data_IF_088442832072
#
_entry.id   IF_088442832072
#
_cell.length_a   1.000
_cell.length_b   1.000
_cell.length_c   1.000
_cell.angle_alpha   90.00
_cell.angle_beta   90.00
_cell.angle_gamma   90.00
#
_symmetry.space_group_name_H-M   'P 1'
#
loop_
_entity.id
_entity.type
_entity.pdbx_description
1 polymer ?
#
# COMPACT_ATOMS: atom_id res chain seq x y z
N UNK A 1 -22.34 -19.94 17.71
CA UNK A 1 -22.55 -19.03 18.38
C UNK A 1 -21.82 -17.28 17.91
N UNK A 2 -22.50 -16.52 17.65
CA UNK A 2 -21.71 -15.53 17.03
C UNK A 2 -20.78 -14.64 17.59
N UNK A 3 -21.29 -14.85 18.88
CA UNK A 3 -19.90 -14.08 19.99
C UNK A 3 -18.90 -15.10 20.56
N UNK A 4 -19.30 -16.19 20.29
CA UNK A 4 -17.95 -17.16 20.12
C UNK A 4 -16.72 -16.72 19.53
N UNK A 5 -17.13 -15.99 18.33
CA UNK A 5 -15.73 -15.76 17.24
C UNK A 5 -15.21 -14.28 17.84
N UNK A 6 -15.81 -13.36 18.92
CA UNK A 6 -15.25 -12.55 19.20
C UNK A 6 -14.67 -12.93 20.77
N UNK A 7 -14.96 -13.59 21.68
CA UNK A 7 -15.51 -13.93 22.72
C UNK A 7 -14.52 -15.11 23.25
N UNK A 8 -13.13 -15.34 22.32
CA UNK A 8 -11.78 -16.28 22.60
C UNK A 8 -11.53 -16.48 24.00
N UNK A 9 -11.10 -16.57 25.10
CA UNK A 9 -10.53 -16.24 26.07
C UNK A 9 -8.73 -16.83 25.68
N UNK A 10 -8.52 -17.92 24.83
CA UNK A 10 -7.92 -18.32 24.08
C UNK A 10 -6.85 -17.42 23.10
N UNK A 11 -7.85 -16.07 22.72
CA UNK A 11 -7.39 -15.60 21.54
C UNK A 11 -6.26 -14.53 22.18
N UNK A 12 -5.32 -14.14 21.62
CA UNK A 12 -4.04 -13.24 22.66
C UNK A 12 -4.39 -11.44 21.54
N UNK A 13 -5.15 -11.94 20.51
CA UNK A 13 -4.67 -10.52 19.61
C UNK A 13 -6.55 -9.98 19.72
N UNK A 14 -6.14 -8.52 19.67
CA UNK A 14 -7.17 -7.69 19.82
C UNK A 14 -8.03 -7.79 18.64
N UNK A 15 -9.57 -7.84 18.80
CA UNK A 15 -10.60 -8.07 18.11
C UNK A 15 -10.58 -6.92 17.05
N UNK A 16 -10.64 -7.67 15.32
CA UNK A 16 -10.66 -6.97 14.28
C UNK A 16 -12.20 -6.32 14.16
N UNK A 17 -12.44 -5.36 13.55
CA UNK A 17 -13.87 -5.39 14.05
C UNK A 17 -13.98 -3.83 12.64
N UNK A 18 -15.07 -4.85 11.70
CA UNK A 18 -14.81 -3.93 10.35
C UNK A 18 -16.75 -3.79 10.15
N UNK A 19 -16.30 -2.30 9.86
CA UNK A 19 -17.83 -1.56 9.99
C UNK A 19 -17.94 -1.08 8.32
N UNK A 20 -19.07 -1.57 7.88
CA UNK A 20 -19.48 -0.99 6.74
C UNK A 20 -20.07 0.46 6.77
N UNK A 21 -19.43 1.43 6.14
CA UNK A 21 -19.72 2.85 6.06
C UNK A 21 -20.26 3.12 4.04
N UNK A 22 -21.31 4.30 3.98
CA UNK A 22 -21.26 4.90 2.68
C UNK A 22 -20.34 5.30 2.17
N UNK A 23 -19.59 5.35 1.35
CA UNK A 23 -18.51 6.12 0.57
C UNK A 23 -18.87 7.83 0.74
N UNK A 24 -20.13 8.43 0.49
CA UNK A 24 -20.52 9.80 0.73
C UNK A 24 -19.89 10.06 2.19
N UNK A 25 -20.70 8.96 3.16
CA UNK A 25 -20.41 9.35 4.75
C UNK A 25 -19.23 9.01 4.91
N UNK A 26 -18.56 8.39 5.09
CA UNK A 26 -17.21 7.99 5.74
C UNK A 26 -16.10 9.28 6.11
N UNK A 27 -16.13 9.99 5.29
CA UNK A 27 -15.18 11.73 6.07
C UNK A 27 -15.99 11.87 7.14
N UNK A 28 -16.97 11.95 7.46
CA UNK A 28 -17.90 12.45 8.44
C UNK A 28 -17.77 11.96 9.63
N UNK A 29 -18.10 10.47 9.36
CA UNK A 29 -17.73 9.01 10.54
C UNK A 29 -16.01 9.47 10.97
N UNK A 30 -15.53 9.52 10.32
CA UNK A 30 -13.41 9.82 10.61
C UNK A 30 -13.81 11.09 11.64
N UNK A 31 -14.44 12.26 10.91
CA UNK A 31 -14.67 13.32 11.99
C UNK A 31 -15.28 13.50 13.12
N UNK A 32 -16.73 12.86 13.20
CA UNK A 32 -17.28 12.12 14.30
C UNK A 32 -16.29 11.76 15.39
N UNK A 33 -15.69 10.26 15.04
CA UNK A 33 -14.87 9.44 15.83
C UNK A 33 -13.91 10.49 16.61
N UNK A 34 -12.88 11.08 15.46
CA UNK A 34 -12.15 12.31 16.01
C UNK A 34 -12.66 13.34 17.11
N UNK A 35 -14.11 13.17 16.85
CA UNK A 35 -14.57 14.66 18.07
C UNK A 35 -15.04 13.73 19.03
N UNK A 36 -15.21 13.11 18.85
CA UNK A 36 -15.50 11.81 20.57
C UNK A 36 -15.02 11.73 21.23
N UNK A 37 -13.60 11.18 20.63
CA UNK A 37 -12.47 10.48 21.78
C UNK A 37 -11.33 11.29 21.64
N UNK A 38 -11.20 12.53 20.66
CA UNK A 38 -10.33 13.10 20.97
C UNK A 38 -8.98 13.52 19.83
N UNK A 39 -8.74 14.45 19.06
CA UNK A 39 -8.67 14.72 17.74
C UNK A 39 -6.88 14.77 17.94
N UNK A 40 -6.16 14.18 19.34
CA UNK A 40 -4.89 13.99 20.16
C UNK A 40 -5.04 12.24 19.90
N UNK A 41 -6.18 11.76 19.92
CA UNK A 41 -6.14 10.30 20.50
C UNK A 41 -6.49 9.64 18.78
N UNK A 42 -6.93 9.88 18.04
CA UNK A 42 -7.79 9.41 16.85
C UNK A 42 -6.62 10.31 15.73
N UNK A 43 -6.13 8.90 14.97
CA UNK A 43 -5.20 9.20 13.70
C UNK A 43 -5.53 8.19 12.42
N UNK A 44 -5.49 8.45 11.01
CA UNK A 44 -5.51 7.86 10.41
C UNK A 44 -4.11 6.96 10.24
N UNK A 45 -4.47 6.03 9.41
CA UNK A 45 -3.20 4.84 9.69
C UNK A 45 -2.44 5.17 7.85
N UNK A 46 -1.10 5.21 8.00
CA UNK A 46 -0.48 5.00 6.89
C UNK A 46 -0.41 3.67 6.23
N UNK A 47 -0.38 3.80 4.29
CA UNK A 47 0.00 3.22 3.62
C UNK A 47 1.36 3.39 3.38
N UNK A 48 2.20 2.14 2.81
CA UNK A 48 3.41 2.13 2.48
C UNK A 48 3.03 1.57 0.99
N UNK A 49 3.20 2.00 -0.44
CA UNK A 49 3.18 1.77 -1.43
C UNK A 49 4.44 1.36 -2.01
N UNK A 50 4.63 -0.03 -2.21
CA UNK A 50 5.49 -0.69 -2.52
C UNK A 50 5.89 -0.91 -4.33
N UNK A 51 6.96 -0.91 -4.96
CA UNK A 51 7.19 -0.99 -6.08
C UNK A 51 7.37 -2.61 -6.55
N UNK A 52 5.87 -2.42 -7.10
CA UNK A 52 5.58 -3.75 -8.00
C UNK A 52 6.19 -4.06 -9.34
N UNK A 53 6.22 -5.24 -9.99
CA UNK A 53 7.48 -5.56 -11.02
C UNK A 53 6.77 -4.86 -12.22
N UNK A 54 5.59 -4.77 -12.19
CA UNK A 54 5.22 -3.81 -13.62
C UNK A 54 5.52 -2.51 -13.93
N UNK A 55 5.36 -2.07 -12.59
CA UNK A 55 5.58 -0.39 -12.10
C UNK A 55 7.34 -0.27 -12.18
N UNK A 56 7.96 -1.35 -11.10
CA UNK A 56 9.22 -1.34 -10.94
C UNK A 56 10.09 -0.96 -12.69
N UNK A 57 9.56 -2.00 -13.60
CA UNK A 57 9.61 -2.10 -15.26
C UNK A 57 9.90 -1.25 -15.57
N UNK A 58 8.93 -0.23 -15.65
CA UNK A 58 8.79 1.45 -16.05
C UNK A 58 9.75 2.02 -15.74
N UNK A 59 9.66 2.42 -14.19
CA UNK A 59 10.83 3.21 -13.74
C UNK A 59 11.90 2.68 -14.03
N UNK A 60 12.55 1.49 -14.25
CA UNK A 60 13.82 1.19 -14.13
C UNK A 60 14.21 2.02 -16.04
N UNK A 61 13.56 1.62 -17.01
CA UNK A 61 13.16 1.82 -18.02
C UNK A 61 13.64 3.26 -18.55
N UNK A 62 13.03 3.97 -17.40
CA UNK A 62 12.86 5.65 -17.73
C UNK A 62 14.31 6.10 -16.84
N UNK A 63 14.68 5.64 -15.67
CA UNK A 63 16.22 5.93 -15.03
C UNK A 63 17.15 5.62 -16.81
N UNK A 64 17.32 4.59 -16.75
CA UNK A 64 17.95 3.73 -17.71
C UNK A 64 17.98 4.74 -18.89
N UNK A 65 17.01 5.27 -19.11
CA UNK A 65 16.87 6.47 -20.26
C UNK A 65 16.45 6.07 -21.51
N UNK A 66 15.56 5.08 -21.56
CA UNK A 66 14.58 4.17 -22.56
C UNK A 66 13.57 4.88 -22.38
N UNK A 67 12.67 4.71 -23.81
CA UNK A 67 11.91 5.34 -24.00
C UNK A 67 10.78 4.86 -23.03
N UNK A 68 9.55 5.87 -22.95
CA UNK A 68 8.25 4.81 -22.25
C UNK A 68 7.96 3.66 -22.99
N UNK A 69 7.90 3.53 -24.53
CA UNK A 69 7.25 2.81 -25.36
C UNK A 69 8.10 1.42 -24.95
N UNK A 70 8.83 1.48 -24.98
CA UNK A 70 10.11 0.15 -24.68
C UNK A 70 9.72 0.08 -23.01
N UNK A 71 9.72 0.42 -21.71
CA UNK A 71 8.99 0.13 -20.78
C UNK A 71 7.89 -0.28 -20.53
N UNK A 72 6.64 0.39 -20.98
CA UNK A 72 5.37 -0.22 -21.15
C UNK A 72 4.90 -1.16 -22.02
N UNK A 73 5.63 -1.92 -22.93
CA UNK A 73 6.28 -2.89 -23.75
C UNK A 73 6.72 -4.06 -22.96
N UNK A 74 7.59 -4.12 -21.90
CA UNK A 74 8.20 -5.12 -20.88
C UNK A 74 7.62 -5.07 -20.11
N UNK A 75 6.78 -4.00 -19.50
CA UNK A 75 5.84 -3.95 -18.32
C UNK A 75 4.64 -5.04 -18.49
N UNK A 76 4.15 -4.66 -19.75
CA UNK A 76 2.63 -5.28 -20.59
C UNK A 76 2.82 -7.24 -20.29
N UNK A 77 4.49 -7.56 -20.68
CA UNK A 77 4.84 -9.06 -20.29
C UNK A 77 4.70 -9.90 -18.85
N UNK A 78 3.93 -8.73 -17.97
CA UNK A 78 3.74 -9.54 -16.42
C UNK A 78 2.63 -9.16 -16.24
N UNK A 79 1.78 -9.94 -15.76
CA UNK A 79 0.43 -10.25 -15.70
C UNK A 79 0.11 -8.98 -14.72
N UNK A 80 -0.96 -8.76 -14.65
CA UNK A 80 -1.87 -8.11 -13.49
C UNK A 80 -1.88 -8.75 -12.48
N UNK A 81 -1.63 -7.87 -11.32
CA UNK A 81 -2.10 -8.75 -10.16
C UNK A 81 -3.35 -9.62 -9.90
N UNK A 82 -3.53 -10.47 -9.55
CA UNK A 82 -4.90 -11.17 -9.10
C UNK A 82 -4.94 -11.29 -8.12
N UNK A 83 -6.28 -10.58 -7.44
CA UNK A 83 -7.37 -10.41 -6.28
C UNK A 83 -5.95 -9.69 -5.30
N UNK A 84 -5.45 -8.25 -5.99
CA UNK A 84 -4.40 -7.49 -5.17
C UNK A 84 -3.21 -8.66 -4.62
N UNK A 85 -2.85 -9.85 -5.45
CA UNK A 85 -1.43 -10.23 -5.39
C UNK A 85 -0.81 -10.41 -6.35
N UNK A 86 0.45 -9.59 -6.31
CA UNK A 86 1.39 -10.08 -7.37
C UNK A 86 2.31 -11.41 -6.86
N UNK A 87 3.03 -11.87 -8.10
CA UNK A 87 4.27 -12.68 -7.70
C UNK A 87 5.62 -11.78 -8.27
N UNK A 88 6.66 -12.58 -7.62
CA UNK A 88 8.02 -11.76 -7.60
C UNK A 88 8.44 -11.69 -8.88
N UNK A 89 9.68 -10.78 -9.27
CA UNK A 89 10.19 -11.45 -11.14
C UNK A 89 10.65 -12.64 -11.44
N UNK A 90 10.89 -13.32 -10.08
CA UNK A 90 11.95 -14.56 -10.52
C UNK A 90 10.19 -15.45 -10.55
N UNK A 91 9.48 -15.31 -10.08
CA UNK A 91 8.70 -16.46 -10.40
C UNK A 91 8.00 -15.76 -11.64
N UNK A 92 7.96 -14.59 -12.15
CA UNK A 92 7.31 -13.96 -13.31
C UNK A 92 7.89 -14.86 -14.53
N UNK A 93 9.62 -14.73 -13.87
CA UNK A 93 10.14 -15.12 -15.74
C UNK A 93 10.43 -16.96 -15.48
N UNK A 94 10.09 -17.00 -14.52
CA UNK A 94 9.97 -18.65 -14.61
C UNK A 94 8.56 -19.23 -15.24
N UNK A 95 7.62 -18.74 -15.18
CA UNK A 95 5.92 -19.02 -15.49
C UNK A 95 5.68 -18.41 -16.85
N UNK A 96 6.37 -16.99 -17.22
CA UNK A 96 6.00 -16.78 -18.23
C UNK A 96 6.90 -16.61 -19.74
N UNK A 97 6.76 -17.33 -20.59
CA UNK A 97 7.58 -17.80 -21.68
C UNK A 97 7.70 -16.91 -22.62
N UNK A 98 7.08 -15.57 -22.78
CA UNK A 98 7.35 -14.03 -23.68
C UNK A 98 7.87 -13.56 -22.88
N UNK A 99 8.10 -13.27 -21.30
CA UNK A 99 9.31 -12.29 -20.49
C UNK A 99 10.45 -13.15 -20.77
N UNK A 100 10.20 -14.17 -20.55
CA UNK A 100 11.70 -15.17 -20.31
C UNK A 100 12.45 -15.23 -21.52
N UNK A 101 11.77 -15.46 -22.89
CA UNK A 101 12.38 -14.91 -24.46
C UNK A 101 12.93 -13.77 -24.04
N UNK A 102 12.28 -13.07 -24.35
CA UNK A 102 12.56 -11.16 -24.17
C UNK A 102 13.29 -10.86 -23.24
N UNK A 103 13.74 -11.08 -21.91
CA UNK A 103 14.87 -11.29 -21.01
C UNK A 103 16.32 -12.02 -21.47
N UNK A 104 15.93 -13.42 -22.54
CA UNK A 104 16.96 -14.05 -22.60
C UNK A 104 17.83 -13.43 -24.10
N UNK A 105 16.79 -12.69 -25.11
CA UNK A 105 17.16 -12.61 -26.33
C UNK A 105 17.51 -11.05 -26.66
N UNK A 106 16.92 -10.06 -25.48
CA UNK A 106 16.97 -8.57 -25.85
C UNK A 106 18.22 -8.10 -24.32
N UNK A 107 19.56 -7.91 -24.97
CA UNK A 107 20.18 -7.21 -24.19
C UNK A 107 19.59 -6.02 -22.78
N UNK A 108 18.85 -4.90 -23.62
CA UNK A 108 18.18 -4.04 -22.97
C UNK A 108 17.49 -4.31 -22.55
N UNK A 109 15.94 -5.34 -22.37
CA UNK A 109 15.04 -5.76 -21.86
C UNK A 109 15.89 -6.65 -20.40
N UNK A 110 17.21 -6.95 -20.49
CA UNK A 110 17.54 -8.25 -19.78
C UNK A 110 17.86 -6.84 -18.46
N UNK A 111 19.05 -6.08 -19.48
CA UNK A 111 19.11 -4.67 -18.32
C UNK A 111 18.19 -4.20 -17.26
N UNK A 112 17.07 -3.84 -18.76
CA UNK A 112 15.55 -3.29 -17.65
C UNK A 112 15.52 -3.71 -16.47
N UNK A 113 15.19 -5.21 -16.95
CA UNK A 113 14.50 -6.19 -15.74
C UNK A 113 15.57 -6.27 -14.53
N UNK A 114 16.63 -7.06 -14.94
CA UNK A 114 17.68 -6.95 -13.81
C UNK A 114 18.37 -5.71 -12.67
N UNK A 115 17.60 -4.31 -13.58
CA UNK A 115 17.22 -3.02 -12.67
C UNK A 115 16.28 -2.74 -12.11
N UNK A 116 15.17 -3.37 -12.92
CA UNK A 116 13.60 -3.03 -12.05
C UNK A 116 13.76 -4.43 -10.65
N UNK A 117 14.73 -5.82 -10.71
CA UNK A 117 14.20 -6.44 -9.63
C UNK A 117 15.10 -5.99 -8.52
N UNK A 118 16.00 -5.47 -8.52
CA UNK A 118 16.93 -4.47 -7.49
C UNK A 118 15.84 -3.34 -7.12
N UNK A 119 14.82 -3.13 -7.49
CA UNK A 119 13.73 -1.67 -7.26
C UNK A 119 12.96 -2.37 -6.25
N UNK A 120 12.36 -4.08 -6.94
CA UNK A 120 11.16 -4.54 -6.43
C UNK A 120 11.62 -4.71 -4.89
N UNK A 121 9.86 -3.86 -4.16
CA UNK A 121 9.45 -4.37 -2.68
C UNK A 121 10.41 -3.10 -2.25
N UNK A 122 10.25 -2.15 -2.49
CA UNK A 122 10.94 -0.95 -1.94
C UNK A 122 9.82 -0.14 -1.89
N UNK A 123 10.12 0.69 -0.90
CA UNK A 123 8.67 1.80 -0.50
C UNK A 123 9.01 2.92 -1.42
N UNK A 124 7.77 3.37 -2.49
CA UNK A 124 8.02 3.93 -3.39
C UNK A 124 7.69 5.25 -3.01
N UNK A 125 6.34 5.29 -2.44
CA UNK A 125 5.43 6.44 -1.84
C UNK A 125 4.67 5.80 -0.56
N UNK A 126 4.27 6.53 0.00
CA UNK A 126 3.02 6.50 1.04
C UNK A 126 1.87 7.36 0.77
N UNK A 127 1.16 6.67 1.55
CA UNK A 127 -0.90 7.08 1.24
C UNK A 127 -1.70 7.12 2.52
N UNK A 128 -2.66 7.90 2.36
CA UNK A 128 -3.48 7.73 3.69
C UNK A 128 -4.47 6.57 3.40
N UNK A 129 -4.43 5.27 4.47
CA UNK A 129 -5.51 3.98 4.43
C UNK A 129 -7.01 4.78 3.90
N UNK A 130 -7.64 4.33 3.37
CA UNK A 130 -8.84 3.94 2.39
C UNK A 130 -9.35 4.89 3.74
N UNK A 131 -9.73 3.71 4.56
CA UNK A 131 -10.82 3.81 6.23
C UNK A 131 -9.82 3.88 7.50
N UNK A 132 -9.11 2.95 7.33
CA UNK A 132 -8.68 2.83 9.05
C UNK A 132 -8.20 3.77 9.67
N UNK A 133 -8.17 3.78 11.16
CA UNK A 133 -7.85 4.54 11.62
C UNK A 133 -7.56 4.20 12.77
N UNK A 134 -6.76 4.60 14.10
CA UNK A 134 -6.49 3.96 15.42
C UNK A 134 -7.08 5.15 16.20
N UNK A 135 -7.56 4.36 17.51
CA UNK A 135 -8.32 5.17 18.72
C UNK A 135 -7.28 4.81 19.55
N UNK A 136 -6.81 5.79 20.67
CA UNK A 136 -6.03 5.35 21.66
C UNK A 136 -6.52 6.24 23.12
N UNK A 137 -6.55 5.44 24.20
CA UNK A 137 -6.49 5.82 25.64
C UNK A 137 -6.55 6.96 25.90
N UNK A 138 -5.10 7.62 25.70
CA UNK A 138 -3.68 8.70 25.60
C UNK A 138 -3.75 9.48 24.50
N UNK A 139 -2.91 10.78 24.42
CA UNK A 139 -2.49 10.98 23.47
C UNK A 139 -1.63 10.22 22.49
N UNK A 140 -1.92 10.02 21.49
CA UNK A 140 -0.99 9.13 20.55
C UNK A 140 0.23 9.58 20.18
N UNK A 141 0.64 10.83 19.95
CA UNK A 141 2.29 11.49 20.36
C UNK A 141 3.08 10.50 21.42
N UNK A 142 2.25 9.97 22.85
CA UNK A 142 2.83 9.36 23.65
C UNK A 142 3.93 7.78 23.18
N UNK A 143 2.79 7.11 21.92
CA UNK A 143 3.00 5.45 21.49
C UNK A 143 3.52 5.76 20.45
N UNK A 144 2.82 6.20 19.73
CA UNK A 144 3.35 6.20 18.18
C UNK A 144 4.06 7.55 17.47
N UNK A 145 4.43 7.58 16.48
CA UNK A 145 5.56 9.17 15.54
C UNK A 145 3.84 9.17 14.75
N UNK A 146 3.87 10.63 14.90
CA UNK A 146 2.75 11.18 13.80
C UNK A 146 3.21 12.08 12.73
N UNK A 147 2.55 11.73 11.77
CA UNK A 147 2.77 13.09 10.56
C UNK A 147 1.82 13.62 10.12
N UNK A 148 1.69 14.93 9.05
CA UNK A 148 0.93 14.90 8.53
C UNK A 148 0.74 14.96 6.98
N UNK A 149 0.12 14.11 6.39
CA UNK A 149 0.02 13.94 5.28
C UNK A 149 -1.03 14.58 4.50
N UNK A 150 -0.64 14.64 2.97
CA UNK A 150 -1.89 15.37 1.83
C UNK A 150 -3.12 14.78 1.63
N UNK A 151 -4.00 15.25 1.91
CA UNK A 151 -5.30 14.36 1.37
C UNK A 151 -5.73 15.26 0.39
N UNK A 152 -5.79 14.52 -1.36
CA UNK A 152 -6.20 15.46 -2.25
C UNK A 152 -7.69 14.58 -2.73
N UNK A 153 -8.32 14.29 -1.94
CA UNK A 153 -9.83 12.91 -1.98
C UNK A 153 -10.47 14.39 -2.04
N UNK A 154 -11.40 14.70 -3.02
CA UNK A 154 -12.75 16.06 -2.84
C UNK A 154 -12.57 17.13 -3.49
N UNK A 155 -10.89 17.05 -4.23
CA UNK A 155 -10.58 18.18 -5.34
C UNK A 155 -9.74 19.41 -4.16
N UNK A 156 -9.97 19.51 -3.12
CA UNK A 156 -9.59 20.34 -2.39
C UNK A 156 -8.16 19.91 -1.71
N UNK A 157 -6.86 20.64 -0.95
CA UNK A 157 -6.11 20.36 -0.18
C UNK A 157 -6.32 19.91 1.31
N UNK A 158 -6.38 19.03 2.11
CA UNK A 158 -6.38 19.12 3.23
C UNK A 158 -4.99 18.22 3.51
N UNK A 159 -4.98 18.34 4.99
CA UNK A 159 -3.79 17.70 5.85
C UNK A 159 -4.41 17.22 6.97
N UNK A 160 -4.07 15.80 6.88
CA UNK A 160 -4.54 14.79 8.04
C UNK A 160 -3.69 14.12 8.85
N UNK A 161 -3.66 14.24 9.94
CA UNK A 161 -3.14 13.10 11.03
C UNK A 161 -3.07 12.11 11.16
N UNK A 162 -1.75 11.37 10.45
CA UNK A 162 -1.43 9.96 10.24
C UNK A 162 -0.07 9.60 10.90
N UNK A 163 -0.40 8.17 11.36
CA UNK A 163 0.87 7.33 11.54
C UNK A 163 1.82 7.44 10.89
N UNK A 164 3.10 7.08 11.39
CA UNK A 164 4.09 6.61 10.77
C UNK A 164 4.49 5.26 10.55
N UNK A 165 3.50 4.35 11.29
CA UNK A 165 3.31 2.82 11.13
C UNK A 165 2.54 2.42 10.44
N UNK A 166 2.33 1.61 9.62
CA UNK A 166 1.41 0.62 8.83
C UNK A 166 0.66 -0.16 9.88
N UNK A 167 -0.66 -0.15 9.51
CA UNK A 167 -1.88 -1.13 10.46
C UNK A 167 -0.60 -2.14 11.25
N UNK A 168 -0.23 -3.29 10.33
CA UNK A 168 0.15 -4.52 11.13
C UNK A 168 1.33 -4.14 12.52
N UNK A 169 2.15 -2.85 13.12
CA UNK A 169 2.88 -2.34 13.83
C UNK A 169 2.25 -1.76 14.65
N UNK A 170 1.01 -1.46 14.46
CA UNK A 170 -0.13 -0.70 15.31
C UNK A 170 -0.85 -1.78 16.33
N UNK A 171 -1.07 -2.81 16.00
CA UNK A 171 -2.06 -4.27 16.03
C UNK A 171 -0.94 -4.79 17.52
#
# INVERSE_FOLDING_TARGET
LLFERFLNPERVSMPDIDIDFSVKGRERVIDYVAEKYGRDRVAQIITFGRMLPRAATRDAARVLGYDYATGDRLAKLIPEPVMGRTKSFDEYLAEEPDLRRVYDTEPDARRIIDTARGLEGIVRNNSIHAAAVVIADRPLTEIVPLQLAEDTRGGERRYRVVTQYSMKPLE
#
